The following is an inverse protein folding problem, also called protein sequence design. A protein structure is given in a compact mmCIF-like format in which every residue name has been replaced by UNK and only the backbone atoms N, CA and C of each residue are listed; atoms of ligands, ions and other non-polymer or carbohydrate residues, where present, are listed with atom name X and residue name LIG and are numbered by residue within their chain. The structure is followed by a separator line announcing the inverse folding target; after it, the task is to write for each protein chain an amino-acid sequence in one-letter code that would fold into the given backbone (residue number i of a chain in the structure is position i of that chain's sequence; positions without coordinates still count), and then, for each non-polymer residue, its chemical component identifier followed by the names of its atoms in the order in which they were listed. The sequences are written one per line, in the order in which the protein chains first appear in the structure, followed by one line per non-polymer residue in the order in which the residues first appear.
data_IF_461758479264
#
_entry.id   IF_461758479264
#
_cell.length_a   1.000
_cell.length_b   1.000
_cell.length_c   1.000
_cell.angle_alpha   90.00
_cell.angle_beta   90.00
_cell.angle_gamma   90.00
#
_symmetry.space_group_name_H-M   'P 1'
#
loop_
_entity.id
_entity.type
_entity.pdbx_description
1 polymer ?
#
# COMPACT_ATOMS: atom_id res chain seq x y z
N UNK A 1 0.85 -38.47 7.80
CA UNK A 1 0.44 -37.26 7.04
C UNK A 1 1.98 -36.15 7.28
N UNK A 2 1.66 -35.45 6.29
CA UNK A 2 2.93 -34.24 6.52
C UNK A 2 2.73 -33.26 6.84
N UNK A 3 3.45 -32.71 7.73
CA UNK A 3 2.90 -31.02 8.46
C UNK A 3 2.36 -30.32 7.72
N UNK A 4 2.83 -30.03 6.48
CA UNK A 4 2.65 -29.33 5.33
C UNK A 4 0.73 -29.18 5.45
N UNK A 5 0.36 -30.33 4.60
CA UNK A 5 -1.07 -30.77 4.80
C UNK A 5 -1.55 -29.93 5.41
N UNK A 6 -1.13 -30.20 6.91
CA UNK A 6 -2.19 -29.95 8.20
C UNK A 6 -1.99 -28.66 8.36
N UNK A 7 -1.06 -27.73 8.17
CA UNK A 7 -1.00 -26.23 7.75
C UNK A 7 -1.79 -25.75 6.78
N UNK A 8 -1.93 -26.22 5.73
CA UNK A 8 -2.30 -25.82 4.61
C UNK A 8 -3.30 -24.84 4.83
N UNK A 9 -4.42 -25.36 5.48
CA UNK A 9 -5.75 -24.34 5.31
C UNK A 9 -5.84 -23.13 6.04
N UNK A 10 -4.77 -23.02 7.22
CA UNK A 10 -4.26 -22.33 7.46
C UNK A 10 -3.08 -21.26 7.08
N UNK A 11 -2.52 -21.78 6.16
CA UNK A 11 -1.67 -20.82 5.76
C UNK A 11 -2.36 -20.30 4.60
N UNK A 12 -3.55 -20.89 3.84
CA UNK A 12 -4.48 -19.82 3.23
C UNK A 12 -4.91 -18.92 3.43
N UNK A 13 -5.68 -18.97 4.70
CA UNK A 13 -5.80 -17.80 5.77
C UNK A 13 -4.58 -16.46 6.04
N UNK A 14 -4.02 -17.30 6.30
CA UNK A 14 -3.00 -15.79 6.17
C UNK A 14 -2.32 -15.74 4.95
N UNK A 15 -2.11 -16.49 4.10
CA UNK A 15 -1.84 -15.36 2.56
C UNK A 15 -3.04 -14.73 2.37
N UNK A 16 -4.15 -14.91 2.33
CA UNK A 16 -5.83 -13.84 2.83
C UNK A 16 -4.88 -12.52 3.11
N UNK A 17 -4.48 -12.73 4.42
CA UNK A 17 -4.47 -11.45 5.40
C UNK A 17 -3.48 -10.82 4.64
N UNK A 18 -2.12 -11.72 4.12
CA UNK A 18 -1.06 -11.46 3.95
C UNK A 18 -1.18 -10.22 2.46
N UNK A 19 -2.08 -10.55 1.53
CA UNK A 19 -2.48 -10.31 0.70
C UNK A 19 -3.47 -8.96 0.62
N UNK A 20 -4.18 -9.27 1.55
CA UNK A 20 -5.04 -7.59 2.28
C UNK A 20 -4.06 -6.62 2.33
N UNK A 21 -2.72 -7.06 3.11
CA UNK A 21 -2.28 -6.00 3.67
C UNK A 21 -1.33 -5.35 2.94
N UNK A 22 -0.75 -6.31 2.03
CA UNK A 22 -0.23 -6.13 0.62
C UNK A 22 -0.59 -4.61 -0.38
N UNK A 23 -1.94 -5.62 -0.33
CA UNK A 23 -2.92 -4.64 -1.83
C UNK A 23 -2.97 -3.17 -0.74
N UNK A 24 -3.34 -3.07 1.04
CA UNK A 24 -3.67 -1.23 1.13
C UNK A 24 -2.27 -1.06 1.73
N UNK A 25 -1.06 -1.18 1.65
CA UNK A 25 0.33 -0.92 1.89
C UNK A 25 0.83 -0.78 -0.32
N UNK A 26 0.48 -1.04 -0.57
CA UNK A 26 0.55 -1.00 -2.37
C UNK A 26 -0.45 0.28 -2.75
N UNK A 27 -1.32 0.28 -1.98
CA UNK A 27 -2.53 1.62 -2.51
C UNK A 27 -1.72 2.89 -1.76
N UNK A 28 -0.60 2.45 -0.59
CA UNK A 28 0.10 3.89 -0.01
C UNK A 28 0.72 4.30 -0.91
N UNK A 29 2.13 3.12 -1.63
CA UNK A 29 2.94 3.62 -2.21
C UNK A 29 2.42 4.05 -4.04
N UNK A 30 1.28 4.02 -3.90
CA UNK A 30 0.41 4.04 -5.63
C UNK A 30 -0.32 5.67 -5.63
N UNK A 31 -0.62 5.84 -4.28
CA UNK A 31 -1.05 7.14 -4.26
C UNK A 31 -0.10 7.94 -3.85
N UNK A 32 1.19 8.06 -3.12
CA UNK A 32 2.27 8.89 -3.09
C UNK A 32 2.88 9.46 -4.83
N UNK A 33 3.26 8.21 -5.03
CA UNK A 33 3.65 8.41 -6.67
C UNK A 33 2.44 9.07 -7.70
N UNK A 34 1.55 8.54 -7.35
CA UNK A 34 0.13 9.58 -7.96
C UNK A 34 0.19 11.26 -7.86
N UNK A 35 0.52 11.37 -6.52
CA UNK A 35 0.49 12.61 -6.21
C UNK A 35 1.93 13.29 -6.78
N UNK A 36 2.77 12.63 -6.58
CA UNK A 36 4.07 13.27 -7.61
C UNK A 36 3.77 13.13 -8.82
N UNK A 37 3.44 12.27 -9.62
CA UNK A 37 3.16 12.48 -10.77
C UNK A 37 2.05 14.13 -11.13
N UNK A 38 1.32 14.52 -10.08
CA UNK A 38 0.21 15.34 -10.33
C UNK A 38 0.62 16.18 -10.20
N UNK A 39 1.79 16.57 -9.40
CA UNK A 39 2.77 17.54 -9.18
C UNK A 39 3.62 18.07 -10.32
N UNK A 40 4.28 16.79 -10.45
CA UNK A 40 4.96 17.34 -12.23
C UNK A 40 4.31 17.76 -13.16
N UNK A 41 3.51 16.96 -13.41
CA UNK A 41 2.09 17.51 -14.55
C UNK A 41 1.71 19.06 -14.31
N UNK A 42 1.76 19.63 -12.92
CA UNK A 42 1.06 20.93 -12.63
C UNK A 42 2.35 21.74 -12.69
N UNK A 43 3.35 21.70 -12.22
CA UNK A 43 4.66 22.16 -12.74
C UNK A 43 5.25 22.33 -14.02
N UNK A 44 4.85 20.94 -15.37
CA UNK A 44 5.20 21.66 -16.57
C UNK A 44 4.00 21.84 -17.00
N UNK A 45 3.13 23.13 -16.37
CA UNK A 45 1.99 23.62 -16.72
C UNK A 45 0.94 22.41 -18.11
N UNK A 46 0.87 21.57 -18.16
CA UNK A 46 0.30 20.27 -19.34
C UNK A 46 -1.61 21.08 -19.18
N UNK A 47 -0.74 21.19 -20.26
CA UNK A 47 -2.93 22.24 -20.75
C UNK A 47 -3.63 21.38 -21.29
N UNK A 48 -3.50 19.78 -21.27
CA UNK A 48 -3.96 18.48 -21.76
C UNK A 48 -4.64 17.72 -20.88
N UNK A 49 -6.14 18.12 -20.17
CA UNK A 49 -6.77 17.81 -19.30
C UNK A 49 -6.42 15.75 -19.58
N UNK A 50 -6.86 15.25 -20.79
CA UNK A 50 -6.84 13.89 -20.67
C UNK A 50 -5.03 12.97 -21.11
N UNK A 51 -4.12 13.99 -20.87
CA UNK A 51 -3.43 13.47 -20.49
C UNK A 51 -3.12 13.47 -19.00
N UNK A 52 -3.11 14.58 -18.72
CA UNK A 52 -3.35 14.62 -16.66
C UNK A 52 -3.81 13.16 -16.50
N UNK A 53 -4.88 12.82 -16.20
CA UNK A 53 -5.88 11.99 -16.06
C UNK A 53 -5.06 10.64 -16.73
N UNK A 54 -4.91 10.83 -17.82
CA UNK A 54 -4.15 9.10 -18.04
C UNK A 54 -2.70 9.13 -17.50
N UNK A 55 -1.74 10.18 -17.19
CA UNK A 55 -0.94 9.81 -16.21
C UNK A 55 -1.24 9.70 -15.01
N UNK A 56 -1.80 10.34 -14.39
CA UNK A 56 -2.26 9.83 -13.04
C UNK A 56 -2.61 8.29 -12.78
N UNK A 57 -3.66 8.02 -13.98
CA UNK A 57 -4.29 6.72 -13.72
C UNK A 57 -3.14 5.64 -13.86
N UNK A 58 -2.42 6.08 -15.18
CA UNK A 58 -1.22 4.98 -15.18
C UNK A 58 -0.27 4.80 -14.55
N UNK A 59 0.18 5.64 -13.31
CA UNK A 59 0.76 5.72 -12.61
C UNK A 59 0.67 4.94 -11.39
N UNK A 60 -0.67 5.45 -10.83
CA UNK A 60 -1.31 5.05 -10.11
C UNK A 60 -1.40 2.90 -10.16
N UNK A 61 -2.13 2.62 -11.37
CA UNK A 61 -2.45 1.30 -11.77
C UNK A 61 -0.85 0.69 -11.73
N UNK A 62 0.15 1.13 -12.40
CA UNK A 62 1.28 0.82 -12.55
C UNK A 62 1.77 0.63 -11.13
N UNK A 63 2.28 1.34 -10.50
CA UNK A 63 2.81 1.57 -8.91
C UNK A 63 1.72 0.63 -8.17
N UNK A 64 0.41 0.41 -8.47
CA UNK A 64 -0.68 -0.34 -7.13
C UNK A 64 -0.03 -1.67 -7.28
N UNK A 65 -0.23 -1.97 -8.75
CA UNK A 65 0.15 -3.46 -9.29
C UNK A 65 1.45 -4.44 -8.47
N UNK A 66 2.54 -2.99 -9.40
CA UNK A 66 4.08 -3.49 -8.36
C UNK A 66 4.50 -3.70 -7.46
N UNK A 67 3.96 -2.82 -6.44
CA UNK A 67 4.45 -2.30 -5.17
C UNK A 67 3.44 -3.69 -4.42
N UNK A 68 1.86 -3.72 -4.86
CA UNK A 68 1.21 -5.03 -4.12
C UNK A 68 2.02 -6.36 -4.35
N UNK A 69 2.55 -6.35 -5.48
CA UNK A 69 3.51 -7.36 -5.68
C UNK A 69 4.31 -8.07 -4.93
N UNK A 70 4.96 -6.80 -5.15
CA UNK A 70 6.52 -6.92 -4.36
C UNK A 70 6.36 -7.24 -2.98
N UNK A 71 5.42 -6.72 -2.11
CA UNK A 71 5.42 -6.27 -1.11
C UNK A 71 5.21 -7.80 -0.27
N UNK A 72 4.34 -8.29 -1.41
CA UNK A 72 3.09 -9.43 -0.84
C UNK A 72 4.67 -10.67 -0.96
N UNK A 73 5.13 -10.77 -1.74
CA UNK A 73 6.55 -11.53 -2.16
C UNK A 73 7.63 -11.47 -1.18
N UNK A 74 8.00 -10.25 -1.31
CA UNK A 74 9.45 -10.03 0.12
C UNK A 74 8.83 -10.07 1.39
N UNK A 75 7.67 -9.07 1.98
CA UNK A 75 7.35 -8.97 3.25
C UNK A 75 6.36 -10.07 4.14
N UNK A 76 5.43 -9.99 3.22
CA UNK A 76 4.06 -10.35 3.56
C UNK A 76 3.76 -11.68 3.54
N UNK A 77 4.53 -12.27 3.06
CA UNK A 77 4.25 -14.07 2.37
C UNK A 77 4.16 -15.28 3.45
N UNK A 78 3.24 -15.70 4.10
CA UNK A 78 3.67 -16.39 5.57
C UNK A 78 4.32 -17.53 5.04
N UNK A 79 5.60 -17.98 5.86
CA UNK A 79 6.53 -19.12 6.24
C UNK A 79 5.62 -19.99 6.71
N UNK A 80 5.85 -21.26 6.69
CA UNK A 80 5.22 -22.67 7.52
C UNK A 80 5.50 -22.37 8.47
N UNK A 81 6.71 -21.65 9.42
CA UNK A 81 7.56 -21.44 10.96
C UNK A 81 6.06 -20.00 11.46
N UNK A 82 5.44 -19.01 10.67
CA UNK A 82 4.96 -17.95 10.79
C UNK A 82 3.35 -18.84 10.95
N UNK A 83 3.11 -19.33 10.41
CA UNK A 83 1.65 -19.99 10.24
C UNK A 83 1.71 -21.00 11.63
N UNK A 84 2.73 -21.87 11.92
CA UNK A 84 2.91 -22.12 13.12
C UNK A 84 2.87 -21.62 14.62
N UNK A 85 3.11 -20.35 14.35
CA UNK A 85 3.70 -19.42 15.84
C UNK A 85 2.12 -19.00 15.76
N UNK A 86 1.40 -18.42 14.32
CA UNK A 86 0.06 -17.97 14.85
C UNK A 86 -1.12 -19.06 14.79
N UNK A 87 -0.79 -20.36 15.02
CA UNK A 87 -1.69 -21.52 15.07
C UNK A 87 -1.56 -21.67 16.95
N UNK A 88 -0.38 -21.74 17.21
CA UNK A 88 -0.18 -21.66 18.53
C UNK A 88 -0.56 -20.92 19.81
N UNK A 89 -0.87 -19.30 19.09
CA UNK A 89 -1.16 -18.25 19.63
C UNK A 89 -3.23 -18.92 20.04
N UNK A 90 -3.54 -19.81 19.48
CA UNK A 90 -4.76 -20.31 19.81
C UNK A 90 -4.83 -21.09 20.99
N UNK A 91 -3.86 -21.33 21.52
CA UNK A 91 -3.87 -22.14 22.94
C UNK A 91 -3.35 -23.49 22.64
N UNK A 92 -2.50 -23.16 21.90
CA UNK A 92 -1.78 -25.09 21.49
C UNK A 92 -0.34 -24.85 22.06
N UNK A 93 0.08 -24.03 22.99
CA UNK A 93 1.56 -24.37 23.86
C UNK A 93 2.44 -24.46 23.09
N UNK A 94 2.72 -23.93 21.65
CA UNK A 94 3.79 -24.18 20.95
C UNK A 94 3.64 -25.90 20.41
N UNK A 95 3.03 -26.34 20.63
CA UNK A 95 3.02 -27.94 19.71
C UNK A 95 3.53 -27.64 18.46
N UNK A 96 3.12 -26.78 18.14
CA UNK A 96 2.63 -26.97 16.01
C UNK A 96 4.06 -26.02 15.58
N UNK A 97 4.79 -25.30 16.47
CA UNK A 97 5.93 -24.97 16.22
C UNK A 97 6.68 -25.96 16.36
N UNK A 98 6.56 -26.97 17.81
CA UNK A 98 7.93 -27.67 17.87
C UNK A 98 7.30 -29.21 16.83
N UNK A 99 6.06 -29.41 16.43
CA UNK A 99 5.80 -30.23 15.40
C UNK A 99 6.44 -29.89 14.35
N UNK A 100 6.45 -28.61 13.58
CA UNK A 100 7.77 -28.08 12.22
C UNK A 100 9.01 -28.02 12.36
N UNK A 101 9.90 -27.50 13.71
CA UNK A 101 11.04 -27.92 13.86
C UNK A 101 11.39 -29.62 13.75
N UNK A 102 10.29 -30.54 14.64
CA UNK A 102 10.74 -31.67 14.27
C UNK A 102 10.32 -32.24 13.29
N UNK A 103 9.88 -31.78 11.73
CA UNK A 103 9.42 -32.20 10.81
C UNK A 103 10.54 -33.09 10.02
N UNK A 104 11.50 -33.20 10.04
CA UNK A 104 12.78 -34.22 9.67
C UNK A 104 13.33 -34.92 10.67
N UNK A 105 12.88 -35.18 12.10
CA UNK A 105 13.13 -36.05 13.13
C UNK A 105 12.55 -37.27 12.81
N UNK A 106 13.07 -38.54 13.23
CA UNK A 106 12.45 -39.72 12.95
C UNK A 106 12.20 -40.47 14.35
N UNK A 107 13.21 -39.94 15.17
CA UNK A 107 13.21 -40.33 16.54
C UNK A 107 11.14 -40.90 17.12
N UNK A 108 11.40 -41.73 18.05
CA UNK A 108 10.12 -41.80 18.78
C UNK A 108 9.52 -40.53 19.29
N UNK A 109 10.13 -40.44 20.21
CA UNK A 109 9.43 -38.65 20.78
C UNK A 109 8.90 -37.66 19.59
N UNK A 110 10.08 -37.42 18.53
CA UNK A 110 9.41 -36.41 17.47
C UNK A 110 8.03 -37.17 17.19
N UNK A 111 7.89 -38.43 17.14
CA UNK A 111 6.95 -39.04 16.01
C UNK A 111 5.89 -39.20 17.30
N UNK A 112 5.89 -38.88 18.06
CA UNK A 112 4.78 -38.55 19.51
C UNK A 112 4.23 -37.26 19.84
N UNK A 113 4.95 -36.70 19.62
CA UNK A 113 4.72 -35.38 19.13
C UNK A 113 4.06 -34.65 18.28
N UNK A 114 4.32 -35.26 17.32
CA UNK A 114 3.96 -34.43 15.94
C UNK A 114 2.25 -35.89 15.69
N UNK A 115 2.09 -36.30 16.13
CA UNK A 115 0.83 -36.75 16.57
C UNK A 115 0.05 -35.98 17.28
N UNK A 116 0.29 -35.85 19.09
CA UNK A 116 -0.55 -35.28 19.90
C UNK A 116 -0.54 -33.93 19.40
N UNK A 117 0.35 -33.11 18.74
CA UNK A 117 0.45 -31.63 18.03
C UNK A 117 -0.89 -31.77 16.59
N UNK A 118 -0.69 -32.60 15.90
CA UNK A 118 -1.77 -32.79 14.84
C UNK A 118 -3.15 -33.50 15.66
N UNK A 119 -3.33 -34.05 16.54
CA UNK A 119 -4.55 -34.38 17.25
C UNK A 119 -5.30 -33.33 17.65
N UNK A 120 -4.20 -32.26 18.55
CA UNK A 120 -5.30 -31.20 19.42
C UNK A 120 -5.47 -30.20 17.64
N UNK A 121 -4.34 -29.75 16.75
CA UNK A 121 -4.76 -29.21 15.53
C UNK A 121 -6.10 -29.66 14.83
N UNK A 122 -6.42 -30.63 14.73
CA UNK A 122 -7.67 -30.99 14.63
C UNK A 122 -8.90 -30.21 15.35
N UNK A 123 -8.98 -30.12 16.11
CA UNK A 123 -9.93 -29.68 17.35
C UNK A 123 -10.03 -28.43 17.35
N UNK A 124 -8.96 -27.44 16.69
CA UNK A 124 -9.03 -25.56 16.43
C UNK A 124 -9.67 -25.59 14.86
N UNK A 125 -10.64 -25.29 15.18
CA UNK A 125 -11.09 -24.41 13.29
C UNK A 125 -10.45 -23.67 12.95
N UNK A 126 -9.89 -23.83 11.48
CA UNK A 126 -9.02 -22.63 10.92
C UNK A 126 -10.10 -21.33 10.80
N UNK A 127 -11.65 -21.41 10.97
CA UNK A 127 -12.09 -20.15 11.51
C UNK A 127 -11.73 -19.53 12.53
N UNK A 128 -10.66 -19.95 13.75
CA UNK A 128 -10.27 -18.82 14.98
C UNK A 128 -9.51 -18.26 14.37
N UNK A 129 -8.78 -18.35 13.24
CA UNK A 129 -7.54 -17.08 12.97
C UNK A 129 -8.12 -16.30 12.08
N UNK A 130 -8.36 -15.13 12.83
CA UNK A 130 -9.18 -13.37 12.65
C UNK A 130 -8.27 -13.08 11.85
N UNK A 131 -8.72 -12.48 11.01
CA UNK A 131 -7.51 -11.86 10.03
C UNK A 131 -7.85 -10.27 10.18
N UNK A 132 -6.57 -9.86 10.19
CA UNK A 132 -6.44 -8.45 11.00
C UNK A 132 -5.63 -7.15 10.03
N UNK A 133 -6.10 -6.36 9.64
CA UNK A 133 -5.60 -5.24 9.35
C UNK A 133 -5.90 -4.02 10.24
N UNK A 134 -4.00 -3.73 10.19
CA UNK A 134 -3.79 -2.57 11.08
C UNK A 134 -4.38 -1.66 10.51
N UNK A 135 -5.09 -0.82 11.74
CA UNK A 135 -5.84 0.76 11.37
C UNK A 135 -4.99 1.65 11.19
N UNK A 136 -3.68 1.22 11.56
CA UNK A 136 -3.14 2.82 11.33
C UNK A 136 -2.85 2.82 9.97
N UNK A 137 -2.42 1.40 8.94
CA UNK A 137 -2.26 1.37 7.39
C UNK A 137 -3.27 2.04 6.78
N UNK A 138 -4.68 1.66 7.10
CA UNK A 138 -5.87 2.18 6.54
C UNK A 138 -6.37 3.80 6.72
N UNK A 139 -6.01 4.12 8.25
CA UNK A 139 -5.70 5.36 7.88
C UNK A 139 -4.92 6.34 6.95
N UNK A 140 -3.36 5.88 6.90
CA UNK A 140 -2.30 6.11 6.11
C UNK A 140 -2.76 6.01 4.56
N UNK A 141 -3.36 4.95 4.18
CA UNK A 141 -3.56 4.34 2.96
C UNK A 141 -5.04 5.90 2.74
N UNK A 142 -5.84 6.41 3.46
CA UNK A 142 -6.88 7.38 3.59
C UNK A 142 -5.94 8.88 3.74
N UNK A 143 -5.40 9.10 4.20
CA UNK A 143 -4.50 10.12 3.98
C UNK A 143 -4.08 10.62 2.42
N UNK A 144 -3.45 9.46 2.20
CA UNK A 144 -2.57 9.85 0.90
C UNK A 144 -3.55 9.43 -0.14
N UNK A 145 -4.78 8.96 0.18
CA UNK A 145 -5.31 9.03 -1.05
C UNK A 145 -5.84 10.51 -1.06
N UNK A 146 -6.59 11.27 -0.03
CA UNK A 146 -6.77 12.71 -0.15
C UNK A 146 -5.77 13.59 -0.61
N UNK A 147 -4.26 13.13 -0.32
CA UNK A 147 -3.24 14.21 -0.87
C UNK A 147 -3.49 13.82 -2.40
N UNK A 148 -3.10 13.02 -2.89
CA UNK A 148 -3.08 12.46 -4.38
C UNK A 148 -4.21 12.73 -5.06
N UNK A 149 -5.76 12.55 -4.43
CA UNK A 149 -6.87 13.55 -4.87
C UNK A 149 -7.03 14.95 -5.28
N UNK A 150 -6.45 15.47 -4.13
CA UNK A 150 -6.20 16.95 -3.88
C UNK A 150 -5.12 17.51 -4.81
N UNK A 151 -4.15 17.00 -5.15
CA UNK A 151 -2.92 17.37 -6.03
C UNK A 151 -3.22 17.20 -7.70
N UNK A 152 -4.09 15.97 -8.10
CA UNK A 152 -4.78 15.31 -9.40
C UNK A 152 -5.85 16.56 -9.71
N UNK A 153 -6.17 16.55 -8.76
CA UNK A 153 -7.29 17.71 -9.06
C UNK A 153 -6.86 19.41 -9.29
N UNK A 154 -5.49 19.78 -8.42
CA UNK A 154 -5.35 20.93 -8.32
C UNK A 154 -4.44 20.73 -10.26
N UNK A 155 -4.00 19.78 -10.19
CA UNK A 155 -3.30 19.77 -11.62
C UNK A 155 -4.58 19.95 -13.16
N UNK A 156 -5.51 19.34 -12.63
CA UNK A 156 -6.80 18.87 -13.16
C UNK A 156 -7.36 20.43 -13.60
N UNK A 157 -7.47 21.06 -12.77
CA UNK A 157 -8.38 22.28 -12.92
C UNK A 157 -7.16 23.70 -13.81
N UNK A 158 -5.82 23.61 -13.48
CA UNK A 158 -4.65 24.17 -14.09
C UNK A 158 -4.58 23.67 -15.38
N UNK A 159 -4.65 22.86 -15.82
CA UNK A 159 -4.76 22.04 -17.54
C UNK A 159 -6.27 22.80 -18.05
N UNK A 160 -7.50 22.74 -17.52
CA UNK A 160 -8.51 23.75 -17.87
C UNK A 160 -8.12 24.75 -17.63
N UNK A 161 -7.40 25.58 -17.29
CA UNK A 161 -7.17 27.13 -16.99
C UNK A 161 -7.99 27.85 -15.86
N UNK A 162 -8.60 26.76 -14.82
CA UNK A 162 -9.18 27.78 -14.02
C UNK A 162 -8.22 28.10 -13.25
N UNK A 163 -6.59 27.52 -12.34
CA UNK A 163 -5.92 28.04 -11.86
C UNK A 163 -4.64 28.29 -12.51
N UNK A 164 -3.80 29.25 -12.35
CA UNK A 164 -2.85 29.10 -12.42
C UNK A 164 -1.58 27.57 -12.70
N UNK A 165 -0.97 27.36 -13.52
CA UNK A 165 0.25 26.38 -13.23
C UNK A 165 1.12 26.88 -11.75
N UNK A 166 1.81 25.71 -11.08
CA UNK A 166 2.69 25.93 -9.74
C UNK A 166 3.89 26.84 -9.97
N UNK A 167 4.46 27.27 -10.92
CA UNK A 167 5.31 28.27 -10.93
C UNK A 167 4.61 29.50 -11.44
N UNK A 168 3.48 29.75 -11.91
CA UNK A 168 3.08 31.02 -11.89
C UNK A 168 2.32 31.26 -10.68
N UNK A 169 1.87 30.54 -9.54
CA UNK A 169 1.48 30.87 -8.45
C UNK A 169 2.47 31.13 -7.20
N UNK A 170 3.90 30.72 -7.72
CA UNK A 170 4.89 30.69 -7.06
C UNK A 170 5.97 31.83 -7.42
N UNK A 171 6.26 31.85 -8.71
CA UNK A 171 6.87 32.98 -8.74
C UNK A 171 6.57 34.56 -8.29
N UNK A 172 5.46 35.26 -8.15
CA UNK A 172 4.94 36.45 -7.68
C UNK A 172 5.43 36.33 -6.05
N UNK A 173 5.29 35.40 -5.67
CA UNK A 173 6.02 34.96 -3.93
C UNK A 173 7.29 35.28 -3.70
N UNK A 174 7.94 34.63 -4.68
CA UNK A 174 9.69 35.05 -4.37
C UNK A 174 10.08 35.64 -5.27
N UNK A 175 9.53 36.74 -6.28
CA UNK A 175 10.09 37.53 -7.19
C UNK A 175 9.08 38.60 -7.24
N UNK A 176 9.26 39.60 -6.56
CA UNK A 176 8.02 40.76 -6.45
C UNK A 176 7.66 41.43 -7.21
N UNK A 177 8.96 41.67 -8.16
CA UNK A 177 9.17 42.97 -9.31
C UNK A 177 8.77 42.56 -10.49
N UNK A 178 8.32 41.44 -10.42
CA UNK A 178 7.74 40.80 -11.53
C UNK A 178 6.15 41.42 -11.93
N UNK A 179 5.46 41.28 -9.98
CA UNK A 179 4.34 41.72 -10.42
C UNK A 179 4.11 43.39 -10.88
N UNK A 180 5.22 44.15 -9.75
CA UNK A 180 4.55 45.58 -10.11
C UNK A 180 5.48 46.26 -11.61
N UNK A 181 5.85 45.28 -12.79
CA UNK A 181 5.61 45.79 -13.83
C UNK A 181 4.74 45.85 -15.00
N UNK A 182 3.92 44.01 -14.59
CA UNK A 182 2.43 44.07 -15.11
C UNK A 182 2.08 45.34 -14.61
N UNK A 183 2.09 45.78 -13.12
CA UNK A 183 0.45 46.93 -12.79
C UNK A 183 1.28 48.19 -13.68
N UNK A 184 2.60 48.78 -13.53
CA UNK A 184 3.31 49.77 -14.33
C UNK A 184 2.67 49.55 -15.95
N UNK A 185 3.04 48.49 -16.63
CA UNK A 185 2.53 48.62 -17.69
C UNK A 185 1.05 49.14 -17.74
N UNK A 186 -0.20 48.39 -17.46
CA UNK A 186 -1.41 48.52 -17.18
C UNK A 186 -2.59 50.16 -16.95
N UNK A 187 -1.08 50.56 -16.16
CA UNK A 187 -1.72 52.02 -15.58
C UNK A 187 -0.72 53.09 -16.82
N UNK A 188 0.04 52.48 -17.06
CA UNK A 188 1.03 53.46 -17.91
C UNK A 188 0.21 53.30 -19.93
N UNK A 189 -0.61 52.32 -19.99
CA UNK A 189 -1.49 52.29 -20.97
C UNK A 189 -3.15 52.80 -21.05
N UNK A 190 -3.45 54.02 -19.94
CA UNK A 190 -4.46 54.36 -19.42
C UNK A 190 -4.18 56.06 -19.88
N UNK A 191 -3.55 56.12 -20.38
CA UNK A 191 -2.74 57.96 -20.31
C UNK A 191 -2.44 58.19 -21.72
N UNK A 192 -4.13 57.93 -22.44
CA UNK A 192 -4.03 58.51 -23.96
C UNK A 192 -5.00 58.87 -24.28
#
# INVERSE_FOLDING_TARGET
MSVKNLLSEYRKRLSKEAWLKSIVWGAVFAFGANAVAALATWCLGVKSLKLVLCVSLGVFVAVWAASSALLYFLKFRPTFKDVARRVDGLGLEERVITMTEYEKKEDFFAKKQRQDAAAKLKSVKSGSLKIVVSAASIIVACVMLLTAGAATTASALSAKGIIRDLPGIVEPIFNPEVFYTIIYEVEGAGEI
#
